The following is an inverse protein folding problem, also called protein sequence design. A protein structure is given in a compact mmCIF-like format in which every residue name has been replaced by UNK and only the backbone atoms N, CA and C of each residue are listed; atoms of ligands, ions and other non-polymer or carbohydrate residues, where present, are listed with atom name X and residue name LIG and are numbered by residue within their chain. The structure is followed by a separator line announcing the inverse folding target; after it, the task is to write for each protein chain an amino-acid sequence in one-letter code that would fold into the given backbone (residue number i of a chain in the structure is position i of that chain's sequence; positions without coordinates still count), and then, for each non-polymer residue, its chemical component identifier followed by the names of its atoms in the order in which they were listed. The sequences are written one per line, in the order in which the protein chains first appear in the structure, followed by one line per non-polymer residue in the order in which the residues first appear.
data_IF_251425187860
#
_entry.id   IF_251425187860
#
_cell.length_a   1.000
_cell.length_b   1.000
_cell.length_c   1.000
_cell.angle_alpha   90.00
_cell.angle_beta   90.00
_cell.angle_gamma   90.00
#
_symmetry.space_group_name_H-M   'P 1'
#
loop_
_entity.id
_entity.type
_entity.pdbx_description
1 polymer ?
#
# COMPACT_ATOMS: atom_id res chain seq x y z
N UNK A 1 36.05 -23.06 44.11
CA UNK A 1 35.41 -23.87 42.79
C UNK A 1 34.32 -22.54 42.18
N UNK A 2 34.19 -22.44 41.06
CA UNK A 2 32.92 -21.12 40.73
C UNK A 2 32.08 -22.12 39.70
N UNK A 3 31.02 -21.44 40.29
CA UNK A 3 29.96 -22.50 39.10
C UNK A 3 28.83 -21.08 38.82
N UNK A 4 28.13 -21.96 37.85
CA UNK A 4 26.98 -20.69 37.38
C UNK A 4 25.61 -21.39 37.41
N UNK A 5 24.76 -20.57 37.72
CA UNK A 5 23.33 -21.20 37.72
C UNK A 5 22.52 -20.05 36.77
N UNK A 6 21.49 -20.76 36.60
CA UNK A 6 20.41 -19.53 35.78
C UNK A 6 19.38 -19.80 36.23
N UNK A 7 18.55 -18.90 36.20
CA UNK A 7 16.92 -18.95 36.78
C UNK A 7 15.73 -18.19 35.56
N UNK A 8 14.84 -18.32 35.70
CA UNK A 8 13.48 -17.82 35.09
C UNK A 8 12.79 -16.74 36.03
N UNK A 9 13.06 -15.56 35.78
CA UNK A 9 12.20 -14.43 36.23
C UNK A 9 10.82 -14.36 36.61
N UNK A 10 10.14 -15.41 35.48
CA UNK A 10 8.34 -15.31 35.50
C UNK A 10 7.67 -15.91 36.84
N UNK A 11 8.64 -16.85 37.90
CA UNK A 11 8.05 -17.71 38.89
C UNK A 11 8.80 -16.84 39.96
N UNK A 12 8.08 -16.84 40.91
CA UNK A 12 8.58 -16.30 42.18
C UNK A 12 8.92 -16.83 43.16
N UNK A 13 10.79 -16.30 42.83
CA UNK A 13 11.54 -17.01 44.30
C UNK A 13 11.30 -18.31 44.75
N UNK A 14 11.11 -19.28 44.31
CA UNK A 14 11.30 -20.67 44.51
C UNK A 14 11.60 -21.62 43.26
N UNK A 15 12.23 -21.74 42.46
CA UNK A 15 13.19 -22.92 42.10
C UNK A 15 14.61 -22.55 42.14
N UNK A 16 15.65 -23.15 42.94
CA UNK A 16 17.22 -23.56 42.26
C UNK A 16 17.04 -24.45 41.36
N UNK A 17 17.03 -24.01 39.94
CA UNK A 17 17.68 -25.16 39.17
C UNK A 17 19.02 -25.19 39.00
N UNK A 18 19.15 -26.33 39.17
CA UNK A 18 20.25 -27.77 39.39
C UNK A 18 21.62 -27.31 38.85
N UNK A 19 22.76 -27.08 39.51
CA UNK A 19 24.15 -27.16 38.88
C UNK A 19 24.03 -27.79 37.65
N UNK A 20 24.14 -27.38 36.46
CA UNK A 20 23.65 -27.67 35.59
C UNK A 20 24.04 -28.81 34.77
N UNK A 21 23.90 -30.18 35.34
CA UNK A 21 23.74 -31.29 34.44
C UNK A 21 22.67 -31.70 33.13
N UNK A 22 23.55 -31.87 32.47
CA UNK A 22 22.89 -31.91 31.17
C UNK A 22 22.66 -30.81 30.09
N UNK A 23 23.38 -31.01 29.01
CA UNK A 23 23.74 -29.78 28.21
C UNK A 23 22.60 -30.07 27.23
N UNK A 24 21.79 -29.30 27.01
CA UNK A 24 21.04 -29.02 25.51
C UNK A 24 22.58 -28.76 24.53
N UNK A 25 22.57 -29.00 23.60
CA UNK A 25 24.04 -28.99 22.58
C UNK A 25 24.48 -27.95 22.30
N UNK A 26 24.40 -26.77 22.32
CA UNK A 26 24.38 -25.24 22.71
C UNK A 26 25.39 -24.43 23.18
N UNK A 27 25.67 -24.83 24.60
CA UNK A 27 26.49 -24.08 25.20
C UNK A 27 27.51 -24.93 25.90
N UNK A 28 28.61 -24.35 25.45
CA UNK A 28 30.14 -24.95 25.63
C UNK A 28 30.43 -24.28 26.91
N UNK A 29 30.89 -24.75 28.18
CA UNK A 29 31.79 -23.95 29.06
C UNK A 29 33.17 -24.59 28.77
N UNK A 30 33.79 -22.83 28.41
CA UNK A 30 35.15 -22.98 28.27
C UNK A 30 36.05 -22.63 29.54
N UNK A 31 36.32 -24.10 30.49
CA UNK A 31 37.17 -24.44 31.69
C UNK A 31 37.36 -23.21 32.76
N UNK A 32 36.91 -24.19 34.00
CA UNK A 32 37.05 -23.44 34.91
C UNK A 32 37.99 -24.33 35.81
N UNK A 33 39.34 -23.76 35.65
CA UNK A 33 40.21 -24.25 36.42
C UNK A 33 41.09 -23.23 37.57
N UNK A 34 40.98 -23.84 39.03
CA UNK A 34 41.65 -22.58 39.82
C UNK A 34 43.16 -23.29 39.67
N UNK A 35 44.09 -22.22 39.37
CA UNK A 35 45.40 -22.52 40.18
C UNK A 35 45.79 -21.11 40.79
N UNK A 36 46.37 -21.48 42.15
CA UNK A 36 46.23 -20.41 43.44
C UNK A 36 47.67 -20.65 43.89
N UNK A 37 48.84 -18.97 42.73
CA UNK A 37 49.66 -18.88 43.14
C UNK A 37 49.96 -17.20 42.71
N UNK A 38 49.03 -16.76 43.12
CA UNK A 38 49.52 -14.70 42.89
C UNK A 38 48.75 -14.13 41.54
N UNK A 39 48.08 -14.95 40.62
CA UNK A 39 47.72 -14.85 39.59
C UNK A 39 46.02 -13.96 39.42
N UNK A 40 45.96 -13.38 38.72
CA UNK A 40 44.16 -12.96 38.62
C UNK A 40 43.70 -14.34 37.95
N UNK A 41 42.61 -14.70 38.21
CA UNK A 41 41.94 -15.91 37.91
C UNK A 41 40.90 -15.29 37.12
N UNK A 42 40.21 -15.30 36.23
CA UNK A 42 39.13 -15.04 35.45
C UNK A 42 37.99 -16.50 34.97
N UNK A 43 37.33 -16.26 35.20
CA UNK A 43 35.98 -17.20 34.65
C UNK A 43 35.02 -16.83 34.05
N UNK A 44 35.00 -17.17 32.59
CA UNK A 44 34.33 -16.45 31.35
C UNK A 44 33.02 -17.66 30.94
N UNK A 45 32.34 -17.17 31.35
CA UNK A 45 30.92 -18.01 30.34
C UNK A 45 30.19 -17.61 28.92
N UNK A 46 30.56 -18.37 28.15
CA UNK A 46 30.59 -18.75 26.48
C UNK A 46 29.17 -19.39 26.44
N UNK A 47 28.64 -18.42 25.78
CA UNK A 47 27.08 -18.96 25.02
C UNK A 47 27.37 -18.93 23.66
N UNK A 48 26.32 -20.05 22.78
CA UNK A 48 26.31 -20.34 21.55
C UNK A 48 25.02 -19.99 21.41
N UNK A 49 24.86 -19.77 19.77
CA UNK A 49 23.19 -19.97 19.21
C UNK A 49 21.95 -19.17 20.33
N UNK A 50 22.43 -18.30 21.18
CA UNK A 50 21.39 -18.05 21.92
C UNK A 50 20.24 -17.59 21.17
N UNK A 51 18.69 -17.96 21.81
CA UNK A 51 17.46 -17.32 21.19
C UNK A 51 16.42 -16.68 22.37
N UNK A 52 15.38 -16.00 22.36
CA UNK A 52 15.00 -15.13 23.02
C UNK A 52 14.24 -16.08 24.21
N UNK A 53 14.33 -17.44 23.93
CA UNK A 53 13.95 -18.42 25.14
C UNK A 53 15.13 -18.45 26.50
N UNK A 54 16.19 -18.12 25.72
CA UNK A 54 17.60 -17.67 26.83
C UNK A 54 17.93 -16.62 27.85
N UNK A 55 16.51 -15.99 27.76
CA UNK A 55 16.56 -14.62 28.29
C UNK A 55 16.37 -14.24 30.03
N UNK A 56 17.67 -15.07 30.72
CA UNK A 56 17.06 -15.29 31.92
C UNK A 56 17.97 -14.60 32.69
N UNK A 57 18.34 -14.82 34.00
CA UNK A 57 19.29 -14.71 34.90
C UNK A 57 20.28 -15.09 35.38
N UNK A 58 21.66 -14.85 35.00
CA UNK A 58 22.67 -16.05 35.53
C UNK A 58 23.42 -15.39 36.66
N UNK A 59 23.50 -16.50 37.83
CA UNK A 59 24.34 -16.07 39.08
C UNK A 59 25.84 -17.09 38.62
N UNK A 60 26.17 -16.36 39.26
CA UNK A 60 27.76 -16.72 39.29
C UNK A 60 28.24 -16.75 41.14
N UNK A 61 28.36 -18.38 41.46
CA UNK A 61 28.52 -18.28 42.71
C UNK A 61 30.49 -18.77 42.69
N UNK A 62 31.23 -18.05 44.08
CA UNK A 62 32.41 -18.51 44.14
C UNK A 62 32.69 -19.29 45.32
N UNK A 63 33.12 -20.21 45.75
CA UNK A 63 33.34 -21.22 46.88
C UNK A 63 34.64 -21.26 47.20
N UNK A 64 35.44 -20.53 47.75
CA UNK A 64 36.53 -20.00 48.17
C UNK A 64 36.69 -21.09 49.97
N UNK A 65 37.38 -21.80 50.49
CA UNK A 65 37.51 -22.61 51.65
C UNK A 65 38.00 -21.39 52.74
N UNK A 66 36.67 -21.64 53.78
CA UNK A 66 37.35 -20.80 55.09
C UNK A 66 37.01 -19.19 54.97
N UNK A 67 36.13 -18.92 53.79
CA UNK A 67 36.07 -17.43 54.33
C UNK A 67 34.27 -17.31 53.87
N UNK A 68 33.77 -16.64 54.90
CA UNK A 68 32.35 -16.59 55.16
C UNK A 68 31.74 -15.02 55.20
N UNK A 69 32.82 -14.09 54.61
CA UNK A 69 32.70 -12.53 55.23
C UNK A 69 32.53 -11.74 53.38
N UNK A 70 32.51 -12.52 52.73
CA UNK A 70 32.98 -11.85 51.01
C UNK A 70 31.48 -11.76 50.47
N UNK A 71 31.41 -10.93 49.35
CA UNK A 71 30.05 -11.27 48.10
C UNK A 71 30.51 -12.56 47.16
N UNK A 72 30.27 -14.01 48.01
CA UNK A 72 30.47 -14.63 46.88
C UNK A 72 29.53 -15.07 45.73
N UNK A 73 28.93 -13.99 45.45
CA UNK A 73 27.35 -14.39 44.74
C UNK A 73 27.71 -12.79 43.90
N UNK A 74 27.33 -12.92 42.70
CA UNK A 74 27.45 -12.01 41.62
C UNK A 74 25.69 -12.22 40.19
N UNK A 75 25.01 -11.44 40.51
CA UNK A 75 24.14 -12.08 39.11
C UNK A 75 24.44 -11.28 38.05
N UNK A 76 23.98 -11.39 36.38
CA UNK A 76 23.60 -10.92 35.44
C UNK A 76 22.71 -10.92 34.43
N UNK A 77 21.67 -10.22 33.65
CA UNK A 77 20.29 -10.72 33.27
C UNK A 77 21.18 -10.80 31.69
N UNK A 78 20.91 -11.90 31.13
CA UNK A 78 21.19 -12.03 29.77
C UNK A 78 19.65 -11.43 28.52
N UNK A 79 19.85 -10.53 28.17
CA UNK A 79 18.90 -10.13 27.10
C UNK A 79 18.86 -10.00 25.69
N UNK A 80 18.53 -11.12 25.07
CA UNK A 80 18.75 -11.53 23.69
C UNK A 80 18.02 -10.51 22.66
N UNK A 81 19.10 -9.58 21.75
CA UNK A 81 18.01 -8.49 21.18
C UNK A 81 17.90 -9.06 19.91
N UNK A 82 17.09 -9.01 19.02
CA UNK A 82 16.61 -9.62 17.80
C UNK A 82 15.66 -8.37 17.02
N UNK A 83 16.05 -8.46 15.63
CA UNK A 83 16.04 -7.64 14.65
C UNK A 83 14.35 -7.35 15.07
N UNK A 84 12.98 -6.21 14.62
CA UNK A 84 12.11 -6.65 14.05
C UNK A 84 11.80 -7.53 12.67
N UNK A 85 11.05 -8.86 13.03
CA UNK A 85 10.49 -9.84 11.57
C UNK A 85 9.56 -8.52 10.89
N UNK A 86 9.63 -8.78 9.19
CA UNK A 86 8.52 -8.06 8.56
C UNK A 86 7.16 -8.33 9.14
N UNK A 87 7.00 -6.66 9.15
CA UNK A 87 5.63 -6.54 10.00
C UNK A 87 4.18 -6.87 9.24
N UNK A 88 3.46 -7.80 9.66
CA UNK A 88 1.86 -8.07 8.81
C UNK A 88 1.13 -6.74 9.10
N UNK A 89 0.87 -6.67 7.96
CA UNK A 89 -0.07 -5.44 7.84
C UNK A 89 -1.86 -6.02 7.31
N UNK A 90 -2.72 -5.73 8.30
CA UNK A 90 -4.52 -5.84 8.41
C UNK A 90 -5.47 -4.89 8.16
N UNK A 91 -6.21 -4.79 7.30
CA UNK A 91 -7.03 -3.94 7.39
C UNK A 91 -8.61 -4.41 8.02
N UNK A 92 -8.64 -3.77 9.02
CA UNK A 92 -10.02 -3.98 10.24
C UNK A 92 -11.42 -2.79 9.68
N UNK A 93 -12.37 -3.34 9.09
CA UNK A 93 -13.28 -2.72 8.82
C UNK A 93 -13.88 -2.70 7.48
N UNK A 94 -14.19 -2.00 6.75
CA UNK A 94 -14.93 -1.71 5.29
C UNK A 94 -14.38 -0.76 4.68
N UNK A 95 -13.91 -0.71 4.00
CA UNK A 95 -13.49 0.95 3.32
C UNK A 95 -14.62 0.82 2.37
N UNK A 96 -15.53 1.88 3.01
CA UNK A 96 -16.58 2.70 2.40
C UNK A 96 -16.34 4.14 2.87
N UNK A 97 -17.17 5.04 1.71
CA UNK A 97 -16.89 6.26 2.27
C UNK A 97 -17.41 6.27 3.38
N UNK A 98 -17.32 7.59 4.53
CA UNK A 98 -17.75 8.44 5.82
C UNK A 98 -17.59 6.55 6.78
N UNK A 99 -16.75 5.73 6.82
CA UNK A 99 -16.60 4.93 7.62
C UNK A 99 -15.37 5.32 8.58
N UNK A 100 -15.20 4.59 9.73
CA UNK A 100 -14.23 4.24 10.01
C UNK A 100 -13.01 2.92 10.19
N UNK A 101 -12.00 2.69 9.66
CA UNK A 101 -11.26 1.42 9.55
C UNK A 101 -10.01 1.50 10.41
N UNK A 102 -9.14 0.40 10.91
CA UNK A 102 -7.95 0.49 11.37
C UNK A 102 -7.23 -0.35 10.35
N UNK A 103 -5.95 0.17 10.81
CA UNK A 103 -4.98 -0.42 9.68
C UNK A 103 -3.80 -0.71 10.69
N UNK A 104 -3.64 -2.36 10.72
CA UNK A 104 -2.88 -2.89 11.70
C UNK A 104 -1.63 -3.04 10.99
N UNK A 105 0.10 -2.85 11.99
CA UNK A 105 0.98 -3.52 11.59
C UNK A 105 1.84 -3.82 12.82
N UNK A 106 2.23 -5.21 12.69
CA UNK A 106 2.53 -6.06 13.66
C UNK A 106 3.85 -7.01 13.28
N UNK A 107 4.77 -7.27 13.89
CA UNK A 107 6.03 -7.56 14.11
C UNK A 107 5.64 -8.56 14.75
N UNK A 108 5.97 -10.09 14.53
CA UNK A 108 5.84 -11.32 15.12
C UNK A 108 7.25 -11.62 16.09
N UNK A 109 8.42 -11.17 15.85
CA UNK A 109 9.54 -11.36 16.65
C UNK A 109 10.27 -9.48 16.85
N UNK A 110 10.45 -9.19 17.71
CA UNK A 110 11.33 -8.23 17.92
C UNK A 110 11.60 -7.91 19.06
N UNK A 111 13.10 -7.46 19.95
CA UNK A 111 13.66 -7.49 20.70
C UNK A 111 14.62 -6.59 21.12
N UNK A 112 14.40 -5.39 21.72
CA UNK A 112 13.69 -5.21 22.36
C UNK A 112 12.04 -4.75 21.70
N UNK A 113 10.91 -4.49 22.06
CA UNK A 113 9.86 -4.40 21.55
C UNK A 113 9.75 -3.08 20.14
N UNK A 114 9.63 -3.75 18.96
CA UNK A 114 9.58 -2.64 18.63
C UNK A 114 8.87 -1.55 18.73
N UNK A 115 9.07 -0.05 17.80
CA UNK A 115 8.78 1.22 17.76
C UNK A 115 7.62 0.86 16.05
N UNK A 116 7.08 1.26 16.27
CA UNK A 116 6.05 1.79 14.47
C UNK A 116 5.87 2.84 14.31
N UNK A 117 6.14 3.27 13.27
CA UNK A 117 5.78 4.70 12.51
C UNK A 117 4.71 4.05 10.99
N UNK A 118 4.21 5.38 10.68
CA UNK A 118 2.97 4.97 9.71
C UNK A 118 3.86 6.03 8.44
N UNK A 119 3.32 6.26 7.56
CA UNK A 119 3.87 6.87 6.47
C UNK A 119 2.99 6.40 5.38
N UNK A 120 1.90 7.65 5.09
CA UNK A 120 0.69 7.63 4.09
C UNK A 120 1.44 8.17 2.49
N UNK A 121 0.89 7.56 1.27
CA UNK A 121 0.94 8.52 -0.04
C UNK A 121 -0.27 7.96 -0.56
N UNK A 122 -0.32 9.05 -1.46
CA UNK A 122 -1.25 9.58 -2.44
C UNK A 122 -1.34 7.86 -3.57
N UNK A 123 -2.87 7.96 -3.89
CA UNK A 123 -2.27 7.02 -5.20
C UNK A 123 -1.47 7.42 -6.16
N UNK A 124 -0.90 8.86 -6.35
CA UNK A 124 0.46 9.46 -7.23
C UNK A 124 1.35 8.87 -6.56
N UNK A 125 1.85 8.31 -5.21
CA UNK A 125 2.79 8.04 -4.63
C UNK A 125 3.15 9.50 -3.99
N UNK A 126 2.96 10.24 -4.03
CA UNK A 126 3.35 11.59 -2.92
C UNK A 126 3.16 11.21 -1.83
N UNK A 127 4.10 11.97 -0.98
CA UNK A 127 4.00 11.87 0.60
C UNK A 127 2.83 12.38 1.21
N UNK A 128 2.07 12.02 2.10
CA UNK A 128 0.72 13.08 2.78
C UNK A 128 1.75 13.22 4.08
N UNK A 129 1.10 14.78 4.43
CA UNK A 129 1.36 14.98 6.00
C UNK A 129 0.31 14.27 6.70
N UNK A 130 0.52 14.16 7.97
CA UNK A 130 -0.24 13.15 8.75
C UNK A 130 -1.51 13.88 9.08
N UNK A 131 -2.64 12.87 9.03
CA UNK A 131 -4.11 13.44 8.60
C UNK A 131 -4.06 13.93 9.73
N UNK A 132 -5.23 14.77 10.35
CA UNK A 132 -5.34 15.38 11.90
C UNK A 132 -6.70 14.09 12.59
N UNK A 133 -7.63 13.60 11.64
CA UNK A 133 -8.15 12.55 11.94
C UNK A 133 -7.74 11.12 12.16
N UNK A 134 -6.44 10.68 12.32
CA UNK A 134 -5.65 9.41 12.12
C UNK A 134 -5.05 9.52 13.65
N UNK A 135 -4.74 8.41 13.87
CA UNK A 135 -4.17 7.98 15.40
C UNK A 135 -3.85 6.48 15.26
N UNK A 136 -2.29 7.02 16.21
CA UNK A 136 -1.27 5.58 16.05
C UNK A 136 -0.86 5.21 17.57
N UNK A 137 -1.34 4.48 17.72
CA UNK A 137 -0.88 3.78 19.19
C UNK A 137 -0.70 1.97 18.72
N UNK A 138 0.50 1.68 19.01
CA UNK A 138 1.12 0.77 19.18
C UNK A 138 1.36 -0.21 17.68
N UNK A 139 1.55 0.76 16.88
CA UNK A 139 1.59 -0.01 15.24
C UNK A 139 0.04 -0.06 14.47
N UNK A 140 -0.93 0.49 15.22
CA UNK A 140 -2.34 0.34 15.09
C UNK A 140 -2.96 1.91 13.97
N UNK A 141 -2.84 2.40 12.79
CA UNK A 141 -3.67 3.53 12.48
C UNK A 141 -4.88 3.48 12.54
N UNK A 142 -5.70 4.30 13.01
CA UNK A 142 -6.73 3.95 13.32
C UNK A 142 -7.09 5.67 12.03
N UNK A 143 -8.26 5.26 11.00
CA UNK A 143 -8.54 6.24 9.94
C UNK A 143 -10.14 6.40 10.09
N UNK A 144 -10.41 7.92 10.15
CA UNK A 144 -11.98 8.09 10.70
C UNK A 144 -12.02 9.06 9.58
N UNK A 145 -13.57 8.92 9.30
CA UNK A 145 -14.55 9.25 8.07
C UNK A 145 -13.48 9.57 6.65
N UNK A 146 -13.38 8.00 6.10
CA UNK A 146 -12.54 7.83 5.42
C UNK A 146 -13.25 8.26 4.19
N UNK A 147 -12.47 8.83 2.98
CA UNK A 147 -13.28 9.38 1.54
C UNK A 147 -12.34 8.79 0.42
N UNK A 148 -12.84 9.13 -0.79
CA UNK A 148 -11.63 9.00 -2.21
C UNK A 148 -10.10 9.29 -1.88
N UNK A 149 -10.16 10.29 -1.23
CA UNK A 149 -8.78 10.85 -1.06
C UNK A 149 -7.90 10.05 -0.16
N UNK A 150 -8.44 9.21 0.87
CA UNK A 150 -7.78 8.64 1.84
C UNK A 150 -7.43 7.31 1.08
N UNK A 151 -7.76 7.17 -0.42
CA UNK A 151 -7.11 5.92 -1.11
C UNK A 151 -5.69 6.22 -1.04
N UNK A 152 -4.93 4.88 -1.39
CA UNK A 152 -3.11 5.15 -1.54
C UNK A 152 -2.70 4.57 -1.07
N UNK A 153 -1.42 4.53 -0.34
CA UNK A 153 -0.18 3.15 -0.21
C UNK A 153 -0.03 3.82 1.49
N UNK A 154 -0.17 3.01 2.19
CA UNK A 154 0.24 3.06 3.51
C UNK A 154 1.49 1.93 3.85
N UNK A 155 2.65 2.93 4.25
CA UNK A 155 3.80 1.98 4.66
C UNK A 155 4.11 2.14 6.45
N UNK A 156 4.09 1.01 6.94
CA UNK A 156 4.16 0.84 8.29
C UNK A 156 5.94 0.43 8.41
N UNK A 157 6.40 1.26 9.73
CA UNK A 157 8.12 0.68 9.48
C UNK A 157 8.16 0.05 10.78
N UNK A 158 8.61 -0.84 11.04
CA UNK A 158 8.49 -1.31 12.32
C UNK A 158 9.91 -1.58 13.06
N UNK A 159 10.48 -0.96 14.16
CA UNK A 159 11.90 -0.22 14.10
C UNK A 159 12.22 -0.66 15.58
N UNK A 160 13.56 -1.11 16.08
CA UNK A 160 14.40 -1.15 17.17
C UNK A 160 15.55 -1.00 16.85
N UNK A 161 16.20 -1.06 18.08
CA UNK A 161 17.74 -0.47 17.73
C UNK A 161 18.56 -1.77 17.34
N UNK A 162 18.42 -2.51 16.97
CA UNK A 162 18.93 -3.51 16.07
C UNK A 162 19.07 -3.59 14.89
N UNK A 163 17.48 -3.46 14.02
CA UNK A 163 17.27 -2.81 12.88
C UNK A 163 15.36 -2.34 12.88
N UNK A 164 15.15 -2.39 11.52
CA UNK A 164 14.03 -1.71 10.76
C UNK A 164 13.57 -2.80 9.32
N UNK A 165 12.16 -3.23 9.96
CA UNK A 165 11.59 -3.69 8.59
C UNK A 165 10.44 -2.99 8.51
N UNK A 166 9.98 -3.20 7.36
CA UNK A 166 8.81 -2.71 6.41
C UNK A 166 7.87 -3.48 6.31
N UNK A 167 6.58 -2.90 5.75
CA UNK A 167 5.19 -3.47 5.03
C UNK A 167 4.67 -2.63 4.42
N UNK A 168 3.96 -2.62 2.95
CA UNK A 168 3.19 -1.95 2.24
C UNK A 168 1.89 -2.50 1.91
N UNK A 169 0.45 -1.73 2.43
CA UNK A 169 -0.67 -1.81 2.06
C UNK A 169 -1.26 -0.61 1.40
N UNK A 170 -2.35 -1.53 0.56
CA UNK A 170 -2.70 -0.53 -0.45
C UNK A 170 -4.12 -0.64 0.36
N UNK A 171 -4.59 0.40 0.38
CA UNK A 171 -6.36 0.99 0.77
C UNK A 171 -6.89 1.48 -0.92
N UNK A 172 -8.36 0.97 -0.79
CA UNK A 172 -8.92 1.39 -1.98
C UNK A 172 -10.20 1.24 -1.24
N UNK A 173 -10.87 2.87 -1.08
CA UNK A 173 -12.28 3.33 -0.56
C UNK A 173 -13.17 3.21 -1.92
N UNK A 174 -14.12 2.23 -1.28
CA UNK A 174 -15.37 2.94 -2.37
C UNK A 174 -16.11 3.35 -2.42
N UNK A 175 -17.71 4.06 -2.73
CA UNK A 175 -18.51 4.61 -2.23
C UNK A 175 -19.29 3.48 -1.81
N UNK A 176 -20.58 3.72 -0.81
CA UNK A 176 -21.37 2.77 -0.59
C UNK A 176 -22.27 2.36 -2.01
N UNK A 177 -22.29 1.15 -1.92
CA UNK A 177 -23.10 0.55 -3.11
C UNK A 177 -24.69 0.87 -2.69
N UNK A 178 -25.50 2.26 -3.12
CA UNK A 178 -26.97 2.37 -2.86
C UNK A 178 -27.03 1.09 -3.86
N UNK A 179 -27.49 0.15 -3.51
CA UNK A 179 -28.66 -0.45 -4.39
C UNK A 179 -29.36 0.40 -4.74
N UNK A 180 -29.73 0.91 -5.66
CA UNK A 180 -31.25 2.16 -6.11
C UNK A 180 -32.43 0.28 -6.58
N UNK A 181 -32.84 0.19 -5.93
CA UNK A 181 -34.26 -0.93 -5.94
C UNK A 181 -34.94 0.32 -5.86
N UNK A 182 -34.81 0.97 -6.73
CA UNK A 182 -36.23 1.91 -7.77
C UNK A 182 -36.08 2.11 -9.08
N UNK A 183 -35.77 0.47 -10.06
CA UNK A 183 -36.37 0.50 -10.81
C UNK A 183 -37.74 -0.66 -10.64
N UNK A 184 -38.76 0.08 -10.61
CA UNK A 184 -40.27 0.12 -10.62
C UNK A 184 -41.48 0.80 -9.74
N UNK A 185 -40.93 2.13 -9.94
CA UNK A 185 -42.10 2.99 -9.70
C UNK A 185 -41.98 4.46 -10.48
N UNK A 186 -41.85 4.50 -11.70
CA UNK A 186 -41.75 5.28 -12.57
C UNK A 186 -42.50 4.80 -14.10
N UNK A 187 -43.17 3.78 -14.12
CA UNK A 187 -44.36 3.43 -15.24
C UNK A 187 -45.52 3.70 -14.62
N UNK A 188 -45.97 3.74 -13.79
CA UNK A 188 -47.21 4.46 -13.58
C UNK A 188 -47.85 5.80 -13.75
N UNK A 189 -46.97 6.62 -13.84
CA UNK A 189 -47.45 8.28 -13.92
C UNK A 189 -47.01 8.83 -15.41
N UNK A 190 -47.37 7.88 -16.75
CA UNK A 190 -47.51 7.99 -18.30
C UNK A 190 -48.12 8.06 -18.78
N UNK A 191 -49.66 7.15 -18.19
CA UNK A 191 -50.49 6.45 -18.33
C UNK A 191 -52.00 7.35 -18.60
N UNK A 192 -52.02 8.60 -17.70
CA UNK A 192 -53.17 9.20 -17.33
C UNK A 192 -52.91 10.28 -18.22
N UNK A 193 -52.19 11.07 -19.11
CA UNK A 193 -52.21 11.96 -19.77
C UNK A 193 -52.65 12.22 -21.46
N UNK A 194 -51.89 10.24 -22.00
CA UNK A 194 -52.18 10.03 -22.93
C UNK A 194 -53.70 9.83 -23.84
N UNK A 195 -54.89 10.10 -22.67
CA UNK A 195 -56.24 9.91 -23.28
C UNK A 195 -57.46 11.53 -23.52
N UNK A 196 -56.29 12.90 -23.70
CA UNK A 196 -56.61 14.23 -23.87
C UNK A 196 -56.29 14.58 -25.21
N UNK A 197 -55.50 14.09 -26.27
CA UNK A 197 -55.30 14.79 -26.91
C UNK A 197 -56.01 13.84 -28.73
N UNK A 198 -57.02 13.76 -28.75
CA UNK A 198 -57.72 13.31 -29.91
C UNK A 198 -58.93 14.10 -30.10
N UNK A 199 -58.56 14.80 -30.32
CA UNK A 199 -60.20 15.20 -31.07
C UNK A 199 -60.39 16.96 -31.25
N UNK A 200 -59.79 17.81 -32.25
CA UNK A 200 -60.65 17.99 -33.32
C UNK A 200 -59.49 18.73 -34.18
N UNK A 201 -60.01 18.61 -35.36
CA UNK A 201 -59.31 18.90 -36.96
C UNK A 201 -59.69 19.94 -37.32
N UNK A 202 -58.52 20.53 -37.96
CA UNK A 202 -58.24 20.90 -39.44
C UNK A 202 -59.50 21.56 -39.73
N UNK A 203 -59.85 23.14 -39.89
CA UNK A 203 -60.04 24.40 -40.90
C UNK A 203 -59.04 25.33 -40.99
N UNK A 204 -58.05 24.78 -42.50
CA UNK A 204 -57.30 25.97 -42.96
C UNK A 204 -58.56 26.92 -43.50
N UNK A 205 -58.27 28.76 -43.70
CA UNK A 205 -58.67 29.35 -44.32
C UNK A 205 -58.00 30.33 -44.67
N UNK A 206 -57.35 30.38 -45.93
CA UNK A 206 -56.78 31.41 -46.59
C UNK A 206 -57.84 32.78 -47.25
N UNK A 207 -56.87 33.85 -47.35
CA UNK A 207 -57.02 35.14 -48.31
C UNK A 207 -56.61 35.78 -47.99
N UNK A 208 -55.17 36.86 -47.97
CA UNK A 208 -54.87 36.92 -49.23
C UNK A 208 -55.18 38.93 -49.09
N UNK A 209 -54.37 39.97 -48.72
CA UNK A 209 -54.60 41.28 -48.74
C UNK A 209 -54.84 41.81 -50.52
N UNK A 210 -55.71 42.64 -50.30
CA UNK A 210 -56.18 43.38 -51.92
C UNK A 210 -56.94 44.61 -51.75
N UNK A 211 -55.96 46.10 -51.20
CA UNK A 211 -56.38 47.33 -51.40
C UNK A 211 -57.25 47.92 -52.60
N UNK A 212 -57.83 48.80 -52.53
CA UNK A 212 -58.10 48.94 -54.01
C UNK A 212 -58.77 50.40 -53.50
N UNK A 213 -58.18 51.55 -54.39
CA UNK A 213 -58.33 52.97 -54.10
C UNK A 213 -59.96 53.32 -55.17
N UNK A 214 -60.32 54.52 -54.53
CA UNK A 214 -61.56 55.69 -54.87
C UNK A 214 -61.58 55.99 -56.49
N UNK A 215 -62.61 55.96 -56.85
CA UNK A 215 -63.16 56.55 -57.97
C UNK A 215 -64.30 57.34 -58.16
N UNK A 216 -64.36 58.54 -58.48
CA UNK A 216 -65.97 59.61 -57.78
C UNK A 216 -67.04 59.84 -59.28
N UNK A 217 -67.66 60.58 -58.79
CA UNK A 217 -68.55 62.26 -59.29
C UNK A 217 -69.57 61.66 -59.97
N UNK A 218 -70.67 62.09 -59.47
CA UNK A 218 -71.93 62.49 -60.46
C UNK A 218 -73.35 62.64 -59.82
N UNK A 219 -73.44 64.02 -59.53
CA UNK A 219 -74.76 65.17 -59.50
C UNK A 219 -75.28 65.42 -60.59
N UNK A 220 -76.67 65.77 -60.26
CA UNK A 220 -77.30 66.70 -60.34
C UNK A 220 -78.60 66.85 -59.69
N UNK A 221 -78.95 68.08 -58.45
CA UNK A 221 -79.98 68.75 -58.17
C UNK A 221 -81.05 68.25 -58.40
N UNK A 222 -82.02 68.47 -57.13
CA UNK A 222 -83.11 69.32 -57.15
C UNK A 222 -83.68 69.67 -55.58
N UNK A 223 -84.47 71.07 -55.27
CA UNK A 223 -83.82 71.33 -54.00
C UNK A 223 -85.93 71.62 -53.12
N UNK A 224 -85.53 71.48 -51.92
CA UNK A 224 -86.63 72.56 -51.34
C UNK A 224 -86.89 71.86 -49.60
N UNK A 225 -86.04 73.02 -49.03
CA UNK A 225 -86.26 73.68 -47.67
C UNK A 225 -86.81 72.90 -46.47
N UNK A 226 -86.28 72.75 -45.72
CA UNK A 226 -86.34 72.99 -43.85
C UNK A 226 -87.35 71.52 -42.96
N UNK A 227 -86.46 70.94 -42.40
CA UNK A 227 -86.63 71.53 -41.25
C UNK A 227 -85.13 70.44 -40.51
N UNK A 228 -84.58 71.20 -39.18
CA UNK A 228 -83.25 69.96 -38.82
C UNK A 228 -84.72 69.59 -37.81
N UNK A 229 -83.85 68.87 -36.71
CA UNK A 229 -83.87 68.27 -34.91
C UNK A 229 -84.68 66.94 -35.12
N UNK A 230 -84.68 66.00 -36.09
CA UNK A 230 -85.43 64.61 -36.16
C UNK A 230 -83.50 63.79 -36.35
N UNK A 231 -82.24 64.11 -36.51
CA UNK A 231 -81.02 64.04 -37.62
C UNK A 231 -80.51 63.23 -36.19
N UNK A 232 -80.13 64.16 -35.38
CA UNK A 232 -79.04 64.84 -34.64
C UNK A 232 -79.05 63.39 -33.54
N UNK A 233 -79.85 62.89 -32.58
CA UNK A 233 -79.97 61.80 -31.96
C UNK A 233 -79.57 60.40 -32.43
N UNK A 234 -79.97 60.42 -33.78
CA UNK A 234 -79.33 58.72 -34.41
C UNK A 234 -77.64 59.00 -34.57
N UNK A 235 -77.54 60.12 -35.15
CA UNK A 235 -75.71 60.62 -35.26
C UNK A 235 -74.79 59.80 -33.94
N UNK A 236 -75.92 61.16 -32.76
CA UNK A 236 -74.43 60.66 -31.61
C UNK A 236 -75.15 59.15 -31.15
N UNK A 237 -75.66 58.55 -30.93
CA UNK A 237 -76.08 56.98 -30.50
C UNK A 237 -75.15 56.05 -31.52
N UNK A 238 -75.30 56.45 -32.54
CA UNK A 238 -74.21 54.94 -33.27
C UNK A 238 -72.72 56.19 -33.27
N UNK A 239 -72.66 56.95 -32.96
CA UNK A 239 -71.27 57.58 -32.33
C UNK A 239 -71.08 56.90 -31.52
N UNK A 240 -71.69 57.11 -29.90
CA UNK A 240 -71.18 56.02 -29.58
C UNK A 240 -71.08 54.67 -29.07
N UNK A 241 -71.78 54.12 -30.06
CA UNK A 241 -72.13 52.47 -30.39
C UNK A 241 -70.32 52.21 -30.95
N UNK A 242 -70.26 53.34 -32.00
CA UNK A 242 -68.76 53.19 -32.60
C UNK A 242 -67.23 53.42 -31.44
N UNK A 243 -67.80 54.19 -30.65
CA UNK A 243 -66.69 54.33 -29.47
C UNK A 243 -66.40 53.01 -29.03
N UNK A 244 -67.68 52.64 -28.06
CA UNK A 244 -67.30 50.96 -27.64
C UNK A 244 -66.96 50.03 -28.60
N UNK A 245 -67.48 50.38 -29.47
CA UNK A 245 -66.69 48.94 -30.53
C UNK A 245 -65.39 49.25 -30.46
N UNK A 246 -64.62 50.23 -30.95
CA UNK A 246 -62.91 50.76 -30.96
C UNK A 246 -62.65 50.63 -29.88
N UNK A 247 -63.36 50.96 -28.43
CA UNK A 247 -62.78 50.14 -27.33
C UNK A 247 -62.59 48.93 -27.08
N UNK A 248 -63.55 48.26 -27.39
CA UNK A 248 -63.55 46.34 -27.49
C UNK A 248 -62.25 46.25 -28.23
N UNK A 249 -62.36 46.57 -29.36
CA UNK A 249 -61.08 46.25 -30.57
C UNK A 249 -59.70 46.65 -29.84
N UNK A 250 -59.24 47.92 -28.76
CA UNK A 250 -58.69 48.51 -28.34
C UNK A 250 -57.98 47.65 -27.20
N UNK A 251 -58.78 46.83 -26.50
CA UNK A 251 -58.79 45.99 -25.33
C UNK A 251 -58.19 44.77 -25.72
N UNK A 252 -59.03 44.46 -27.36
CA UNK A 252 -58.26 43.04 -27.19
C UNK A 252 -57.06 42.71 -28.16
N UNK A 253 -57.17 44.35 -28.94
CA UNK A 253 -55.23 44.43 -29.22
C UNK A 253 -54.29 44.34 -28.03
N UNK A 254 -54.63 45.08 -26.92
CA UNK A 254 -53.77 45.16 -25.76
C UNK A 254 -54.10 43.25 -24.92
N UNK A 255 -54.84 42.77 -25.25
CA UNK A 255 -54.78 41.23 -24.67
C UNK A 255 -54.02 40.81 -25.15
N UNK A 256 -53.77 40.45 -26.67
CA UNK A 256 -52.93 40.09 -28.01
C UNK A 256 -51.20 40.14 -27.48
N UNK A 257 -51.68 41.38 -27.10
CA UNK A 257 -49.58 41.86 -26.88
C UNK A 257 -49.17 41.72 -26.24
N UNK A 258 -50.13 41.48 -24.85
CA UNK A 258 -49.81 40.69 -23.48
C UNK A 258 -48.93 39.60 -23.64
N UNK A 259 -50.02 38.55 -24.31
CA UNK A 259 -49.76 37.47 -24.61
C UNK A 259 -48.76 37.03 -25.37
N UNK A 260 -48.57 37.63 -26.45
CA UNK A 260 -47.49 37.62 -26.97
C UNK A 260 -46.16 38.25 -26.69
N UNK A 261 -46.03 38.99 -25.33
CA UNK A 261 -44.93 39.35 -24.67
C UNK A 261 -44.74 38.22 -23.46
N UNK A 262 -45.96 37.61 -22.96
CA UNK A 262 -45.91 36.71 -22.08
C UNK A 262 -45.37 34.80 -23.06
N UNK A 263 -45.43 35.26 -24.07
CA UNK A 263 -45.08 33.89 -24.85
C UNK A 263 -43.26 34.43 -25.27
N UNK A 264 -43.11 35.29 -25.96
CA UNK A 264 -41.88 35.57 -25.85
C UNK A 264 -40.60 35.23 -24.70
N UNK A 265 -41.33 36.52 -23.47
CA UNK A 265 -40.74 35.78 -22.00
C UNK A 265 -40.34 34.47 -21.93
N UNK A 266 -41.23 33.86 -21.88
CA UNK A 266 -40.73 31.79 -21.65
C UNK A 266 -40.38 31.72 -22.86
N UNK A 267 -40.34 32.00 -23.79
CA UNK A 267 -38.96 31.55 -24.87
C UNK A 267 -37.81 32.12 -24.23
N UNK A 268 -37.34 33.40 -23.81
CA UNK A 268 -36.27 33.35 -23.61
C UNK A 268 -35.64 32.69 -22.03
N UNK A 269 -36.89 32.38 -21.32
CA UNK A 269 -36.41 31.64 -20.19
C UNK A 269 -36.23 30.06 -20.57
N UNK A 270 -36.52 29.51 -21.84
CA UNK A 270 -36.16 28.10 -22.39
C UNK A 270 -34.52 28.61 -22.86
N UNK A 271 -34.50 29.44 -23.53
CA UNK A 271 -33.14 29.82 -24.23
C UNK A 271 -32.20 29.70 -23.06
N UNK A 272 -32.28 30.60 -22.16
CA UNK A 272 -31.96 30.88 -21.09
C UNK A 272 -31.68 29.54 -20.09
N UNK A 273 -32.51 28.44 -20.12
CA UNK A 273 -32.38 26.90 -19.24
C UNK A 273 -31.14 26.38 -20.01
N UNK A 274 -31.33 26.56 -21.42
CA UNK A 274 -30.78 25.68 -22.57
C UNK A 274 -29.41 25.79 -22.55
N UNK A 275 -28.97 27.73 -22.63
CA UNK A 275 -27.57 27.96 -22.75
C UNK A 275 -26.84 27.38 -20.87
N UNK A 276 -27.77 27.53 -19.82
CA UNK A 276 -27.42 27.04 -18.36
C UNK A 276 -27.03 24.82 -18.55
N UNK A 277 -27.66 24.48 -19.17
CA UNK A 277 -27.32 23.00 -19.26
C UNK A 277 -25.84 22.64 -20.56
N UNK A 278 -25.73 23.90 -21.88
CA UNK A 278 -25.17 23.52 -22.63
C UNK A 278 -23.61 23.66 -22.08
N UNK A 279 -24.04 24.92 -20.82
CA UNK A 279 -22.31 25.31 -20.04
C UNK A 279 -22.37 24.01 -18.94
N UNK A 280 -23.30 23.30 -18.19
CA UNK A 280 -23.09 22.24 -17.36
C UNK A 280 -22.49 21.01 -18.12
N UNK A 281 -22.81 20.90 -19.28
CA UNK A 281 -22.32 19.69 -20.19
C UNK A 281 -20.97 19.69 -20.70
N UNK A 282 -20.10 21.29 -20.54
CA UNK A 282 -19.52 21.62 -21.35
C UNK A 282 -18.14 21.48 -19.61
N UNK A 283 -18.62 22.15 -18.78
CA UNK A 283 -18.08 21.35 -17.64
C UNK A 283 -17.96 19.78 -17.41
N UNK A 284 -19.06 19.29 -17.51
CA UNK A 284 -18.94 17.32 -17.24
C UNK A 284 -17.54 16.68 -18.37
N UNK A 285 -17.45 17.90 -19.00
CA UNK A 285 -16.90 17.29 -20.25
C UNK A 285 -15.23 17.27 -19.97
N UNK A 286 -14.84 18.85 -19.69
CA UNK A 286 -13.77 19.31 -18.95
C UNK A 286 -13.45 18.30 -17.76
N UNK A 287 -14.34 18.09 -17.28
CA UNK A 287 -13.93 17.15 -15.76
C UNK A 287 -13.09 15.98 -16.67
N UNK A 288 -14.00 15.20 -17.39
CA UNK A 288 -14.22 14.17 -17.92
C UNK A 288 -12.36 13.87 -18.43
N UNK A 289 -12.23 14.72 -19.06
CA UNK A 289 -10.85 15.23 -19.78
C UNK A 289 -10.05 15.30 -18.78
N UNK A 290 -10.33 16.00 -17.62
CA UNK A 290 -9.01 15.82 -16.86
C UNK A 290 -8.65 14.81 -15.89
N UNK A 291 -9.68 13.51 -15.91
CA UNK A 291 -9.37 12.19 -15.50
C UNK A 291 -9.02 11.78 -16.13
N UNK A 292 -9.19 11.78 -17.57
CA UNK A 292 -8.79 10.83 -18.16
C UNK A 292 -7.03 11.19 -18.50
N UNK A 293 -6.65 12.27 -18.58
CA UNK A 293 -5.46 12.78 -18.66
C UNK A 293 -4.27 12.27 -17.45
N UNK A 294 -5.35 12.55 -16.17
CA UNK A 294 -4.99 12.21 -14.69
C UNK A 294 -4.49 10.64 -14.90
N UNK A 295 -5.14 9.82 -15.34
CA UNK A 295 -5.66 8.32 -15.44
C UNK A 295 -4.15 7.90 -16.73
N UNK A 296 -3.64 8.75 -17.67
CA UNK A 296 -2.79 8.51 -18.48
C UNK A 296 -1.61 8.44 -17.92
N UNK A 297 -1.41 9.56 -17.24
CA UNK A 297 -0.27 9.72 -16.05
C UNK A 297 -0.16 8.56 -15.40
N UNK A 298 -0.62 8.25 -14.76
CA UNK A 298 -1.31 7.22 -14.24
C UNK A 298 -0.28 5.70 -14.34
N UNK A 299 -1.10 5.56 -15.65
CA UNK A 299 -0.27 4.04 -16.76
C UNK A 299 1.46 4.41 -16.97
N UNK A 300 1.63 5.82 -17.18
CA UNK A 300 2.84 5.65 -17.80
C UNK A 300 4.06 5.49 -16.53
N UNK A 301 3.34 6.48 -15.30
CA UNK A 301 4.08 6.22 -14.16
C UNK A 301 4.36 4.35 -14.01
N UNK A 302 3.06 3.96 -13.89
CA UNK A 302 3.18 2.42 -13.39
C UNK A 302 3.96 1.36 -15.10
N UNK A 303 3.92 2.19 -15.74
CA UNK A 303 4.91 1.43 -17.12
C UNK A 303 6.76 1.93 -16.41
N UNK A 304 6.95 2.51 -16.08
CA UNK A 304 8.40 3.14 -15.86
C UNK A 304 8.35 2.44 -14.47
N UNK A 305 7.67 2.01 -13.88
CA UNK A 305 7.89 0.84 -12.45
C UNK A 305 8.02 -0.30 -12.50
N UNK A 306 7.52 -1.10 -13.81
CA UNK A 306 7.71 -2.33 -14.62
C UNK A 306 8.95 -2.34 -15.25
N UNK A 307 9.60 -1.41 -16.07
CA UNK A 307 10.78 -2.08 -16.51
C UNK A 307 12.11 -1.72 -15.88
N UNK A 308 11.80 -0.36 -14.87
CA UNK A 308 12.65 -0.18 -13.33
C UNK A 308 13.15 -1.56 -13.02
N UNK A 309 11.55 -2.54 -12.70
CA UNK A 309 11.52 -3.63 -12.25
C UNK A 309 12.28 -4.73 -12.79
N UNK A 310 11.95 -5.02 -14.05
CA UNK A 310 12.61 -5.89 -15.13
C UNK A 310 14.07 -5.14 -15.38
N UNK A 311 14.92 -4.35 -14.76
CA UNK A 311 16.18 -4.19 -15.05
C UNK A 311 16.67 -4.52 -13.84
N UNK A 312 15.90 -4.37 -12.80
CA UNK A 312 16.38 -4.76 -11.20
C UNK A 312 16.66 -6.34 -11.29
N UNK A 313 15.58 -6.68 -11.83
CA UNK A 313 15.74 -8.74 -11.96
C UNK A 313 17.11 -9.30 -12.87
N UNK A 314 17.02 -8.59 -13.79
CA UNK A 314 18.38 -8.89 -14.93
C UNK A 314 19.58 -8.41 -14.36
N UNK A 315 19.34 -7.33 -13.10
CA UNK A 315 20.76 -6.97 -12.70
C UNK A 315 21.46 -8.62 -11.96
N UNK A 316 19.98 -8.80 -11.00
CA UNK A 316 20.41 -9.67 -10.17
C UNK A 316 20.56 -10.98 -10.83
N UNK A 317 20.03 -11.14 -12.29
CA UNK A 317 20.68 -12.68 -12.69
C UNK A 317 21.91 -12.50 -12.64
N UNK A 318 22.42 -11.47 -13.55
CA UNK A 318 24.01 -11.56 -13.47
C UNK A 318 24.55 -11.73 -12.44
N UNK A 319 23.85 -11.09 -11.30
CA UNK A 319 24.96 -11.30 -10.09
C UNK A 319 25.17 -13.05 -9.68
N UNK A 320 23.58 -13.49 -9.66
CA UNK A 320 24.19 -15.12 -9.54
C UNK A 320 24.51 -15.46 -10.65
N UNK A 321 24.18 -15.52 -11.82
CA UNK A 321 25.91 -15.96 -12.89
C UNK A 321 26.89 -15.69 -12.44
N UNK A 322 27.28 -14.72 -11.94
CA UNK A 322 28.50 -14.23 -11.70
C UNK A 322 28.84 -15.10 -10.35
N UNK A 323 28.19 -14.96 -9.41
CA UNK A 323 28.42 -15.97 -7.98
C UNK A 323 28.54 -17.65 -8.58
N UNK A 324 27.60 -17.87 -9.63
CA UNK A 324 28.02 -19.22 -9.96
C UNK A 324 29.21 -19.40 -10.40
N UNK A 325 29.68 -18.87 -11.10
CA UNK A 325 31.20 -18.93 -11.85
C UNK A 325 32.39 -19.19 -10.73
N UNK A 326 32.15 -18.18 -9.51
CA UNK A 326 33.02 -18.35 -8.65
C UNK A 326 32.88 -19.28 -7.73
N UNK A 327 31.89 -19.91 -7.40
CA UNK A 327 31.71 -21.25 -7.05
C UNK A 327 32.28 -22.16 -7.46
N UNK A 328 32.60 -22.34 -9.06
CA UNK A 328 32.68 -23.35 -10.03
C UNK A 328 34.78 -23.31 -10.57
N UNK A 329 35.08 -21.82 -10.15
CA UNK A 329 36.42 -21.98 -9.99
C UNK A 329 36.68 -22.22 -8.99
N UNK A 330 35.89 -21.60 -8.03
CA UNK A 330 36.75 -22.54 -6.15
C UNK A 330 36.34 -24.06 -6.37
N UNK A 331 35.21 -24.91 -6.65
CA UNK A 331 35.24 -26.28 -7.22
C UNK A 331 36.23 -27.03 -7.47
N UNK A 332 36.63 -25.56 -8.52
CA UNK A 332 38.01 -26.55 -9.49
C UNK A 332 39.49 -26.41 -8.60
N UNK A 333 39.38 -25.42 -7.50
CA UNK A 333 40.67 -25.22 -6.92
C UNK A 333 40.70 -26.26 -5.57
N UNK A 334 39.75 -26.60 -5.29
CA UNK A 334 39.51 -27.57 -4.66
C UNK A 334 40.09 -28.79 -4.68
N UNK A 335 39.59 -29.71 -6.12
CA UNK A 335 40.09 -30.95 -6.77
C UNK A 335 41.45 -30.70 -6.96
N UNK A 336 41.91 -29.58 -7.51
CA UNK A 336 43.79 -28.99 -7.47
C UNK A 336 44.09 -29.73 -6.11
N UNK A 337 43.78 -29.18 -4.93
CA UNK A 337 44.07 -29.05 -4.12
C UNK A 337 44.21 -30.68 -3.36
N UNK A 338 43.11 -31.31 -3.69
CA UNK A 338 43.34 -32.72 -3.53
C UNK A 338 44.21 -33.52 -4.82
N UNK A 339 44.32 -33.27 -5.40
CA UNK A 339 45.17 -33.93 -6.04
C UNK A 339 46.57 -33.56 -5.62
N UNK A 340 46.82 -32.70 -5.12
CA UNK A 340 48.51 -32.31 -4.79
C UNK A 340 47.93 -33.13 -3.88
N UNK A 341 47.52 -33.21 -2.89
CA UNK A 341 47.82 -34.02 -0.98
C UNK A 341 47.84 -35.68 -1.62
N UNK A 342 47.09 -35.41 -2.61
CA UNK A 342 47.30 -37.74 -3.26
C UNK A 342 48.57 -37.62 -3.80
N UNK A 343 49.21 -36.42 -4.70
CA UNK A 343 50.79 -36.83 -5.11
C UNK A 343 51.48 -36.80 -4.18
N UNK A 344 50.96 -36.13 -2.79
CA UNK A 344 52.15 -36.13 -1.83
C UNK A 344 52.36 -37.08 -0.79
N UNK A 345 51.02 -37.80 -0.82
CA UNK A 345 50.56 -39.23 0.34
C UNK A 345 51.66 -40.36 -1.11
N UNK A 346 51.45 -40.24 -2.59
CA UNK A 346 52.25 -41.59 -3.11
C UNK A 346 53.64 -41.38 -2.86
N UNK A 347 54.18 -39.70 -2.58
CA UNK A 347 55.55 -39.76 -2.27
C UNK A 347 55.84 -40.11 -1.09
N UNK A 348 55.25 -39.64 0.04
CA UNK A 348 55.60 -40.16 1.57
C UNK A 348 55.32 -41.85 1.55
N UNK A 349 54.54 -42.56 0.71
CA UNK A 349 54.37 -44.08 0.56
C UNK A 349 55.52 -44.54 0.13
N UNK A 350 56.29 -43.84 -1.11
CA UNK A 350 57.53 -44.57 -1.87
C UNK A 350 59.00 -43.89 -0.77
N UNK A 351 58.58 -43.38 0.12
CA UNK A 351 59.66 -42.63 1.05
C UNK A 351 59.70 -44.14 1.76
N UNK A 352 58.75 -44.00 2.26
CA UNK A 352 58.42 -45.28 3.50
C UNK A 352 58.97 -46.69 2.86
N UNK A 353 58.87 -47.16 1.78
CA UNK A 353 59.11 -47.87 0.87
C UNK A 353 61.05 -48.51 1.14
N UNK A 354 61.21 -47.11 0.84
CA UNK A 354 62.65 -46.61 1.11
C UNK A 354 63.56 -47.26 2.00
N UNK A 355 62.63 -46.73 3.29
CA UNK A 355 63.20 -46.65 4.66
C UNK A 355 63.61 -47.90 4.80
N UNK A 356 62.21 -48.67 4.20
CA UNK A 356 61.91 -50.10 4.63
C UNK A 356 62.97 -51.05 3.94
N UNK A 357 63.70 -50.84 2.93
CA UNK A 357 64.51 -51.44 2.60
C UNK A 357 65.89 -50.80 2.65
N UNK A 358 66.32 -49.84 3.37
CA UNK A 358 67.16 -49.06 3.60
C UNK A 358 67.63 -50.38 4.72
N UNK A 359 66.45 -50.28 5.86
CA UNK A 359 66.86 -51.21 6.94
C UNK A 359 66.65 -52.46 6.63
N UNK A 360 66.23 -52.96 5.58
CA UNK A 360 66.72 -54.62 5.63
C UNK A 360 67.61 -55.17 4.92
N UNK A 361 68.76 -53.65 4.02
CA UNK A 361 70.00 -54.27 4.12
C UNK A 361 70.79 -53.94 4.94
N UNK A 362 70.71 -52.94 6.14
CA UNK A 362 71.38 -52.44 7.01
C UNK A 362 71.19 -53.67 7.74
N UNK A 363 70.43 -54.73 8.37
CA UNK A 363 69.69 -56.14 8.92
C UNK A 363 70.25 -57.16 8.31
N UNK A 364 70.85 -56.89 6.76
CA UNK A 364 71.54 -58.28 6.09
C UNK A 364 72.90 -57.88 6.10
N UNK A 365 73.39 -56.56 6.46
CA UNK A 365 74.80 -56.04 6.49
C UNK A 365 75.43 -56.18 7.78
N UNK A 366 74.16 -56.06 9.35
CA UNK A 366 75.03 -56.57 10.61
C UNK A 366 74.84 -58.47 10.41
N UNK A 367 73.84 -59.24 10.08
CA UNK A 367 74.12 -60.65 10.10
C UNK A 367 75.50 -61.15 9.55
N UNK A 368 75.64 -60.49 7.92
CA UNK A 368 77.01 -60.80 7.45
C UNK A 368 78.19 -59.95 8.01
N UNK A 369 78.04 -59.38 8.61
CA UNK A 369 79.40 -58.73 9.98
C UNK A 369 79.63 -59.87 11.33
N UNK A 370 78.39 -59.88 11.60
CA UNK A 370 78.63 -61.36 12.48
C UNK A 370 79.17 -62.45 12.18
N UNK A 371 78.64 -63.02 11.14
CA UNK A 371 79.03 -64.12 10.56
C UNK A 371 80.19 -64.15 10.10
N UNK A 372 81.55 -62.90 9.64
CA UNK A 372 82.63 -62.68 9.06
C UNK A 372 83.58 -62.87 11.05
N UNK A 373 82.94 -61.80 11.90
CA UNK A 373 83.33 -62.53 12.96
C UNK A 373 83.52 -63.76 13.71
N UNK A 374 82.19 -64.29 13.79
CA UNK A 374 82.62 -66.44 13.41
C UNK A 374 83.62 -66.53 12.67
N UNK A 375 83.81 -66.33 11.42
CA UNK A 375 84.65 -67.06 11.14
C UNK A 375 86.25 -66.57 11.07
N UNK A 376 86.76 -65.53 11.94
CA UNK A 376 87.73 -65.14 12.11
C UNK A 376 88.47 -65.60 13.62
N UNK A 377 86.78 -65.69 14.48
CA UNK A 377 87.25 -66.67 15.48
C UNK A 377 87.39 -67.60 15.33
N UNK A 378 86.84 -68.77 14.77
CA UNK A 378 86.84 -70.00 14.15
C UNK A 378 88.74 -70.15 13.64
N UNK A 379 89.25 -68.87 13.03
CA UNK A 379 90.50 -69.05 12.54
C UNK A 379 91.44 -68.91 13.87
N UNK A 380 91.63 -68.53 14.82
CA UNK A 380 92.54 -68.32 15.99
C UNK A 380 92.57 -69.17 16.93
N UNK A 381 91.87 -70.40 16.60
CA UNK A 381 91.87 -72.23 17.48
C UNK A 381 92.73 -72.89 16.48
#
# INVERSE_FOLDING_TARGET
SIRWFNFNSDDGGKQKERAVPGLTPFMEILKSFLLINGASVKADLKLSSITLDDNKEFECEVQIPSDDEGKLIDATRLIVLVAPSPPICKIEGKAEYGQNINITCKSEEGSPAPTYKWQSRDVRNALRAPWPRTTDKGGILSLYNISKETSGFYVCTSSNKIRSATCNITLTVMPRNVTISTKLIFLSSLFDCLLFIGNDGDKEVVENGGGRSIDGKGSPRDSRVSKPVERQDDYEERSERNYDRHSDYDDRSSDYNDRRSECNNRRSDYDNRRSINDDRSSDYDGHSSYYDDRCSDYDDHRSDYEDRRSDYNDRRSDYDDHRSDYDDCRSDNNDHRSDYDDHRSDYDDRRSDYDDRHSNYDDRHSKHSDRYERYDDDRRF
#
